data_IF_181795310650
#
_entry.id   IF_181795310650
#
_cell.length_a   1.000
_cell.length_b   1.000
_cell.length_c   1.000
_cell.angle_alpha   90.00
_cell.angle_beta   90.00
_cell.angle_gamma   90.00
#
_symmetry.space_group_name_H-M   'P 1'
#
loop_
_entity.id
_entity.type
_entity.pdbx_description
1 polymer ?
#
# COMPACT_ATOMS: atom_id res chain seq x y z
N UNK A 1 21.40 33.56 15.08
CA UNK A 1 21.26 32.49 15.61
C UNK A 1 19.61 32.55 15.57
N UNK A 2 19.45 31.48 14.45
CA UNK A 2 17.98 30.91 14.48
C UNK A 2 17.65 30.15 15.38
N UNK A 3 16.78 30.03 16.31
CA UNK A 3 16.14 28.99 17.31
C UNK A 3 15.94 27.93 16.87
N UNK A 4 16.67 26.95 17.14
CA UNK A 4 16.14 25.46 16.20
C UNK A 4 14.89 25.21 16.79
N UNK A 5 13.69 25.05 16.10
CA UNK A 5 12.60 24.77 16.49
C UNK A 5 12.52 22.86 17.00
N UNK A 6 12.34 23.40 17.89
CA UNK A 6 12.37 21.96 18.90
C UNK A 6 10.66 21.44 17.77
N UNK A 7 11.39 20.57 17.02
CA UNK A 7 10.18 19.46 16.66
C UNK A 7 9.70 18.74 18.04
N UNK A 8 8.19 19.11 17.58
CA UNK A 8 7.07 18.81 18.54
C UNK A 8 7.14 16.78 18.59
N UNK A 9 6.48 16.51 19.94
CA UNK A 9 6.36 14.80 20.08
C UNK A 9 5.76 14.30 18.72
N UNK A 10 4.93 15.05 18.61
CA UNK A 10 3.79 14.52 17.16
C UNK A 10 4.44 14.77 16.03
N UNK A 11 5.50 15.47 15.54
CA UNK A 11 5.47 15.70 14.35
C UNK A 11 6.96 14.41 14.33
N UNK A 12 8.00 14.06 15.37
CA UNK A 12 8.87 13.06 15.54
C UNK A 12 8.26 11.48 15.06
N UNK A 13 6.82 11.64 16.37
CA UNK A 13 6.10 10.64 15.61
C UNK A 13 5.59 9.80 14.47
N UNK A 14 5.25 11.20 13.88
CA UNK A 14 4.16 11.23 12.23
C UNK A 14 5.83 10.82 11.66
N UNK A 15 6.44 11.38 11.34
CA UNK A 15 8.18 11.14 10.82
C UNK A 15 9.04 9.86 10.61
N UNK A 16 8.79 9.10 12.13
CA UNK A 16 9.15 7.71 12.29
C UNK A 16 8.16 6.89 11.76
N UNK A 17 6.62 6.96 11.87
CA UNK A 17 5.85 6.35 11.12
C UNK A 17 6.06 5.99 9.90
N UNK A 18 6.08 7.45 9.12
CA UNK A 18 6.25 7.64 7.62
C UNK A 18 7.53 6.56 7.24
N UNK A 19 8.85 6.74 7.84
CA UNK A 19 9.99 6.08 7.70
C UNK A 19 9.75 4.24 7.83
N UNK A 20 8.71 4.03 8.87
CA UNK A 20 8.75 2.71 9.42
C UNK A 20 7.83 1.86 7.89
N UNK A 21 6.92 2.83 7.47
CA UNK A 21 6.19 2.34 6.67
C UNK A 21 6.76 2.43 5.25
N UNK A 22 7.61 3.34 5.02
CA UNK A 22 8.26 3.71 3.70
C UNK A 22 9.25 1.85 3.38
N UNK A 23 10.27 1.76 4.32
CA UNK A 23 11.15 1.03 4.69
C UNK A 23 10.12 -0.85 4.48
N UNK A 24 9.32 -0.98 5.26
CA UNK A 24 8.04 -2.09 5.38
C UNK A 24 7.74 -2.16 3.86
N UNK A 25 7.08 -1.17 3.47
CA UNK A 25 7.10 -1.25 1.79
C UNK A 25 7.80 -1.94 0.67
N UNK A 26 9.04 -1.20 1.10
CA UNK A 26 10.07 -1.56 0.47
C UNK A 26 10.35 -3.09 0.39
N UNK A 27 10.40 -3.47 1.77
CA UNK A 27 10.80 -4.77 1.65
C UNK A 27 9.75 -5.96 1.28
N UNK A 28 8.83 -5.71 1.95
CA UNK A 28 7.38 -6.37 0.99
C UNK A 28 7.33 -6.40 -0.58
N UNK A 29 7.79 -5.18 -0.71
CA UNK A 29 7.86 -4.87 -2.57
C UNK A 29 8.97 -5.52 -3.26
N UNK A 30 9.86 -6.15 -2.63
CA UNK A 30 11.21 -6.75 -3.16
C UNK A 30 10.49 -8.11 -2.61
N UNK A 31 10.45 -8.69 -1.63
CA UNK A 31 9.56 -10.04 -1.43
C UNK A 31 8.80 -10.72 -2.12
N UNK A 32 7.86 -9.79 -2.93
CA UNK A 32 7.31 -11.04 -3.90
C UNK A 32 7.36 -10.08 -5.48
N UNK A 33 8.57 -9.56 -5.17
CA UNK A 33 8.82 -8.82 -6.62
C UNK A 33 7.84 -8.04 -7.20
N UNK A 34 7.37 -6.85 -6.49
CA UNK A 34 5.64 -5.83 -6.96
C UNK A 34 6.03 -5.49 -8.07
N UNK A 35 6.24 -6.28 -9.43
CA UNK A 35 6.51 -4.68 -10.33
C UNK A 35 5.00 -4.22 -10.84
N UNK A 36 3.74 -4.67 -10.52
CA UNK A 36 2.48 -3.66 -10.58
C UNK A 36 2.12 -2.90 -9.90
N UNK A 37 3.13 -2.40 -8.64
CA UNK A 37 2.64 -1.81 -7.85
C UNK A 37 2.55 -1.76 -6.56
N UNK A 38 2.43 -0.82 -5.58
CA UNK A 38 2.48 -0.74 -3.86
C UNK A 38 1.22 0.02 -3.92
N UNK A 39 0.36 -0.73 -3.12
CA UNK A 39 -1.02 0.08 -3.04
C UNK A 39 -0.97 0.11 -1.33
N UNK A 40 -1.08 1.49 -0.96
CA UNK A 40 -1.19 1.64 0.75
C UNK A 40 -2.53 1.91 0.58
N UNK A 41 -3.33 1.87 1.65
CA UNK A 41 -4.58 1.51 1.57
C UNK A 41 -5.24 1.29 3.15
N UNK A 42 -6.66 2.24 3.49
CA UNK A 42 -6.64 2.35 4.82
C UNK A 42 -7.12 3.97 5.51
N UNK A 43 -7.61 4.02 6.74
CA UNK A 43 -8.23 4.99 7.19
C UNK A 43 -7.14 6.56 7.37
N UNK A 44 -5.65 5.35 7.97
CA UNK A 44 -4.73 6.44 8.40
C UNK A 44 -3.61 6.41 7.05
N UNK A 45 -3.71 5.82 6.28
CA UNK A 45 -3.10 6.14 4.77
C UNK A 45 -3.49 7.21 4.13
N UNK A 46 -4.78 6.95 4.07
CA UNK A 46 -6.20 8.66 3.57
C UNK A 46 -5.96 9.71 4.06
N UNK A 47 -5.36 9.47 5.38
CA UNK A 47 -5.74 11.02 6.52
C UNK A 47 -4.04 11.43 5.88
N UNK A 48 -3.16 10.78 5.71
CA UNK A 48 -1.53 10.93 5.55
C UNK A 48 -1.16 11.23 4.18
N UNK A 49 -2.29 11.08 3.27
CA UNK A 49 -1.76 11.18 1.80
C UNK A 49 -0.82 12.17 1.17
N UNK A 50 -0.73 13.10 1.97
CA UNK A 50 -0.14 14.34 1.67
C UNK A 50 1.56 14.27 1.94
N UNK A 51 1.48 13.58 3.19
CA UNK A 51 2.62 13.35 3.97
C UNK A 51 3.46 11.94 3.41
N UNK A 52 2.49 11.26 2.44
CA UNK A 52 3.50 10.44 1.90
C UNK A 52 4.38 10.49 0.55
N UNK A 53 3.99 12.09 0.36
CA UNK A 53 4.83 12.35 -0.76
C UNK A 53 6.09 12.85 -0.12
N UNK A 54 6.39 13.18 0.83
CA UNK A 54 7.52 13.38 1.50
C UNK A 54 8.82 12.75 1.96
N UNK A 55 10.03 13.06 1.72
CA UNK A 55 10.61 12.45 2.18
C UNK A 55 10.80 11.55 3.25
N UNK A 56 10.27 11.91 4.34
CA UNK A 56 10.29 11.01 5.00
C UNK A 56 9.66 9.56 5.01
N UNK A 57 9.02 9.31 3.98
CA UNK A 57 8.33 8.12 3.37
C UNK A 57 9.64 7.81 1.93
N UNK A 58 9.48 8.26 1.19
CA UNK A 58 10.33 8.10 -0.19
C UNK A 58 11.20 7.57 -0.06
N UNK A 59 12.34 8.81 0.83
CA UNK A 59 13.79 8.01 1.40
C UNK A 59 13.98 6.64 1.87
N UNK A 60 13.51 6.10 2.70
CA UNK A 60 13.27 4.61 3.31
C UNK A 60 12.83 3.53 1.93
N UNK A 61 11.97 3.99 1.42
CA UNK A 61 11.26 3.23 0.36
C UNK A 61 12.77 3.13 -1.10
N UNK A 62 13.30 4.28 -1.10
CA UNK A 62 13.74 3.94 -2.56
C UNK A 62 15.52 3.08 -1.87
N UNK A 63 15.92 3.67 -0.60
CA UNK A 63 17.02 3.33 0.16
C UNK A 63 17.33 1.96 0.05
N UNK A 64 16.12 1.57 0.89
CA UNK A 64 15.57 -0.22 0.80
C UNK A 64 15.51 -1.25 -0.17
N UNK A 65 16.23 -0.88 -1.58
CA UNK A 65 16.13 -1.29 -2.92
C UNK A 65 15.31 -1.47 -3.64
N UNK A 66 14.29 -0.71 -3.44
CA UNK A 66 13.55 -0.20 -4.56
C UNK A 66 14.22 0.98 -5.86
N UNK A 67 15.72 0.83 -5.57
CA UNK A 67 16.49 1.70 -6.53
C UNK A 67 17.33 0.75 -7.53
N UNK A 68 17.11 -0.73 -6.82
CA UNK A 68 17.45 -1.49 -8.24
C UNK A 68 16.61 -1.89 -9.28
N UNK A 69 17.19 -2.38 -10.18
CA UNK A 69 16.55 -2.19 -11.69
C UNK A 69 15.05 -2.77 -11.59
N UNK A 70 14.68 -4.09 -11.40
CA UNK A 70 13.15 -4.70 -11.47
C UNK A 70 12.29 -3.47 -10.40
N UNK A 71 12.59 -2.87 -9.84
CA UNK A 71 11.56 -1.91 -8.86
C UNK A 71 11.79 -1.05 -8.86
N UNK A 72 13.04 -0.12 -9.90
CA UNK A 72 12.94 1.49 -9.91
C UNK A 72 11.71 2.06 -10.36
N UNK A 73 10.79 1.62 -11.14
CA UNK A 73 9.46 2.21 -11.40
C UNK A 73 8.36 1.46 -10.97
N UNK A 74 8.49 1.43 -9.68
CA UNK A 74 7.19 0.57 -9.35
C UNK A 74 6.56 1.16 -8.76
N UNK A 75 5.24 1.88 -9.24
CA UNK A 75 4.50 2.69 -8.91
C UNK A 75 3.88 2.49 -7.20
N UNK A 76 3.54 3.83 -6.49
CA UNK A 76 3.57 3.87 -5.20
C UNK A 76 1.77 4.15 -5.21
N UNK A 77 0.63 3.97 -5.03
CA UNK A 77 -0.28 4.28 -5.23
C UNK A 77 -1.11 4.34 -3.37
N UNK A 78 -1.84 5.41 -2.75
CA UNK A 78 -3.12 5.87 -2.02
C UNK A 78 -4.52 5.69 -2.85
N UNK A 79 -5.06 4.60 -1.69
CA UNK A 79 -6.44 4.26 -2.28
C UNK A 79 -7.89 5.10 -0.97
N UNK A 80 -7.72 6.36 -1.89
CA UNK A 80 -8.59 7.48 -1.73
C UNK A 80 -10.22 6.42 -0.39
N UNK A 81 -10.37 5.75 -0.32
CA UNK A 81 -11.92 4.89 -0.65
C UNK A 81 -11.32 3.55 0.37
N UNK A 82 -12.32 3.54 1.29
CA UNK A 82 -12.27 1.75 1.93
C UNK A 82 -12.83 1.21 1.40
N UNK A 83 -11.70 -0.02 0.24
CA UNK A 83 -12.02 -0.78 -0.54
C UNK A 83 -11.87 -2.36 -0.19
N UNK A 84 -11.55 -2.21 1.14
CA UNK A 84 -11.18 -3.56 1.60
C UNK A 84 -12.43 -4.78 1.74
N UNK A 85 -13.53 -4.00 2.12
CA UNK A 85 -15.03 -4.73 2.32
C UNK A 85 -15.20 -5.15 1.27
N UNK A 86 -15.61 -4.06 0.44
CA UNK A 86 -15.60 -4.62 -1.04
C UNK A 86 -14.46 -5.34 -2.34
N UNK A 87 -13.22 -5.41 -1.69
CA UNK A 87 -12.38 -6.61 -2.31
C UNK A 87 -12.90 -7.95 -2.01
N UNK A 88 -12.82 -8.05 -0.48
CA UNK A 88 -13.18 -8.86 0.29
C UNK A 88 -14.15 -9.83 -0.39
N UNK A 89 -15.81 -8.70 -0.39
CA UNK A 89 -16.86 -9.31 -1.44
C UNK A 89 -16.29 -10.00 -2.88
N UNK A 90 -16.09 -9.06 -3.50
CA UNK A 90 -15.74 -9.37 -4.56
C UNK A 90 -14.79 -11.07 -4.69
N UNK A 91 -13.45 -11.08 -4.24
CA UNK A 91 -12.93 -12.08 -4.14
C UNK A 91 -13.78 -13.61 -3.80
N UNK A 92 -14.94 -13.03 -2.38
CA UNK A 92 -15.82 -14.05 -2.01
C UNK A 92 -16.62 -14.65 -3.11
N UNK A 93 -17.46 -13.41 -3.83
CA UNK A 93 -18.03 -13.79 -5.03
C UNK A 93 -17.39 -14.71 -6.04
N UNK A 94 -16.55 -14.43 -6.69
CA UNK A 94 -15.42 -14.78 -7.60
C UNK A 94 -15.31 -16.20 -7.01
N UNK A 95 -14.73 -16.69 -5.94
CA UNK A 95 -14.36 -18.37 -5.46
C UNK A 95 -15.56 -18.85 -5.75
N UNK A 96 -17.20 -17.97 -4.68
CA UNK A 96 -18.16 -18.91 -4.71
C UNK A 96 -18.65 -19.08 -6.23
N UNK A 97 -18.43 -18.13 -7.20
CA UNK A 97 -18.75 -18.56 -8.71
C UNK A 97 -18.20 -19.60 -9.10
N UNK A 98 -16.84 -19.79 -9.14
CA UNK A 98 -16.07 -21.24 -9.40
C UNK A 98 -16.41 -22.29 -8.87
N UNK A 99 -16.42 -22.29 -7.79
CA UNK A 99 -16.99 -23.43 -6.67
C UNK A 99 -18.34 -23.80 -6.72
N UNK A 100 -19.02 -22.83 -7.39
CA UNK A 100 -20.84 -23.55 -7.94
C UNK A 100 -20.53 -24.56 -9.13
N UNK A 101 -20.91 -25.58 -9.01
CA UNK A 101 -21.00 -26.80 -10.50
C UNK A 101 -22.62 -26.00 -11.65
N UNK A 102 -21.42 -25.72 -12.77
CA UNK A 102 -22.37 -25.24 -13.63
C UNK A 102 -23.24 -25.93 -13.94
N UNK A 103 -24.65 -25.96 -14.06
CA UNK A 103 -25.71 -26.87 -14.50
C UNK A 103 -25.27 -27.05 -15.76
N UNK A 104 -25.30 -28.50 -16.72
CA UNK A 104 -25.35 -28.37 -17.81
C UNK A 104 -26.23 -27.96 -19.15
N UNK A 105 -25.79 -27.45 -19.87
CA UNK A 105 -26.69 -26.73 -20.57
C UNK A 105 -28.08 -27.94 -20.80
N UNK A 106 -29.32 -27.61 -20.92
CA UNK A 106 -30.43 -28.32 -20.78
C UNK A 106 -30.85 -29.25 -19.69
N UNK A 107 -30.17 -29.23 -18.09
CA UNK A 107 -30.50 -29.71 -16.90
C UNK A 107 -32.01 -28.53 -16.59
N UNK A 108 -32.83 -28.60 -17.21
CA UNK A 108 -34.19 -28.04 -16.85
C UNK A 108 -35.10 -29.20 -16.07
N UNK A 109 -35.38 -29.48 -15.11
CA UNK A 109 -36.09 -29.93 -14.60
C UNK A 109 -37.36 -29.31 -14.83
#
# INVERSE_FOLDING_TARGET
>A
MRPRRVRSARTLALELYLQILGAHAANLALTVLASGGIYLAGKLARRLRHELVSAAFLEPLLRAGMASEPLERVPVYVLRRDVALLGAANEGLRRWAAAVPRRPAGALA
#
